data_IF_206150027111
#
_entry.id   IF_206150027111
#
_cell.length_a   1.000
_cell.length_b   1.000
_cell.length_c   1.000
_cell.angle_alpha   90.00
_cell.angle_beta   90.00
_cell.angle_gamma   90.00
#
_symmetry.space_group_name_H-M   'P 1'
#
loop_
_entity.id
_entity.type
_entity.pdbx_description
1 polymer ?
#
# COMPACT_ATOMS: atom_id res chain seq x y z
N UNK A 1 54.00 58.47 -25.14
CA UNK A 1 53.47 57.79 -24.31
C UNK A 1 53.22 55.93 -25.00
N UNK A 2 53.81 54.68 -24.27
CA UNK A 2 53.55 53.72 -24.51
C UNK A 2 52.10 52.97 -24.97
N UNK A 3 51.98 52.75 -26.31
CA UNK A 3 50.26 52.44 -26.89
C UNK A 3 50.13 51.21 -25.87
N UNK A 4 48.87 51.14 -25.01
CA UNK A 4 47.86 50.12 -24.41
C UNK A 4 47.03 49.89 -25.41
N UNK A 5 46.59 48.24 -25.89
CA UNK A 5 46.22 48.20 -26.84
C UNK A 5 45.11 47.32 -26.37
N UNK A 6 45.03 47.22 -24.49
CA UNK A 6 43.71 47.54 -24.00
C UNK A 6 42.86 48.54 -23.67
N UNK A 7 43.26 49.87 -23.88
CA UNK A 7 42.65 50.71 -23.46
C UNK A 7 41.12 51.15 -24.40
N UNK A 8 41.31 50.45 -25.90
CA UNK A 8 40.37 50.61 -26.46
C UNK A 8 39.51 49.01 -26.81
N UNK A 9 38.29 49.13 -26.45
CA UNK A 9 37.51 47.94 -27.01
C UNK A 9 37.74 46.78 -26.18
N UNK A 10 38.27 46.80 -25.31
CA UNK A 10 38.83 45.57 -24.51
C UNK A 10 40.13 45.40 -25.27
N UNK A 11 40.77 45.45 -26.36
CA UNK A 11 42.09 45.24 -27.37
C UNK A 11 41.07 44.64 -28.03
N UNK A 12 39.69 43.94 -28.43
CA UNK A 12 39.33 43.31 -29.46
C UNK A 12 39.25 41.85 -28.54
N UNK A 13 39.49 41.72 -27.05
CA UNK A 13 39.28 40.82 -26.34
C UNK A 13 37.42 40.54 -26.39
N UNK A 14 36.86 39.63 -26.19
CA UNK A 14 35.75 39.17 -25.53
C UNK A 14 35.75 40.16 -24.04
N UNK A 15 33.91 40.32 -23.94
CA UNK A 15 33.70 40.66 -23.26
C UNK A 15 33.80 39.84 -21.42
N UNK A 16 33.58 38.45 -22.18
CA UNK A 16 33.89 37.64 -20.83
C UNK A 16 35.50 37.11 -21.07
N UNK A 17 36.21 37.97 -21.33
CA UNK A 17 37.86 37.82 -21.28
C UNK A 17 38.08 38.77 -20.36
N UNK A 18 39.80 39.15 -20.09
CA UNK A 18 40.74 39.88 -19.62
C UNK A 18 41.43 40.16 -20.81
N UNK A 19 41.80 41.16 -20.56
CA UNK A 19 43.19 41.84 -21.81
C UNK A 19 43.88 42.42 -21.05
N UNK A 20 45.16 41.95 -21.15
CA UNK A 20 46.76 42.03 -20.28
C UNK A 20 47.41 42.57 -21.40
N UNK A 21 48.12 43.83 -21.22
CA UNK A 21 49.30 44.75 -21.96
C UNK A 21 50.66 43.56 -22.23
N UNK A 22 51.47 43.43 -23.23
CA UNK A 22 52.60 42.54 -23.00
C UNK A 22 53.46 43.72 -23.33
N UNK A 23 53.71 43.83 -24.75
CA UNK A 23 54.47 44.77 -25.34
C UNK A 23 53.92 46.17 -25.70
N UNK A 24 54.71 47.43 -26.07
CA UNK A 24 53.85 48.25 -26.74
C UNK A 24 53.18 47.98 -28.13
N UNK A 25 51.56 47.95 -27.82
CA UNK A 25 50.71 47.92 -29.00
C UNK A 25 50.60 46.34 -29.38
N UNK A 26 50.56 45.69 -28.24
CA UNK A 26 50.42 44.08 -28.10
C UNK A 26 49.81 43.96 -26.70
N UNK A 27 49.18 42.67 -26.49
CA UNK A 27 48.17 42.30 -25.62
C UNK A 27 47.71 40.74 -26.10
N UNK A 28 47.24 40.15 -24.91
CA UNK A 28 46.77 38.61 -24.62
C UNK A 28 45.15 38.93 -24.08
N UNK A 29 44.25 38.12 -24.83
CA UNK A 29 42.99 38.07 -24.19
C UNK A 29 43.35 36.50 -23.62
N UNK A 30 42.29 36.05 -22.39
CA UNK A 30 42.48 35.64 -22.00
C UNK A 30 40.84 35.69 -21.24
N UNK A 31 40.57 34.05 -21.30
CA UNK A 31 38.72 34.23 -21.12
C UNK A 31 38.80 34.17 -19.70
N UNK A 32 37.84 34.80 -18.78
CA UNK A 32 37.68 35.09 -17.26
C UNK A 32 36.88 33.53 -16.87
N UNK A 33 37.22 33.58 -15.50
CA UNK A 33 37.13 31.97 -14.58
C UNK A 33 35.10 32.04 -15.25
N UNK A 34 34.69 30.35 -15.64
CA UNK A 34 33.70 29.76 -15.96
C UNK A 34 33.44 29.75 -17.53
N UNK A 35 34.59 30.36 -17.91
CA UNK A 35 34.39 30.50 -20.01
C UNK A 35 36.15 30.22 -20.42
N UNK A 36 35.68 29.23 -21.25
CA UNK A 36 36.39 28.52 -22.21
C UNK A 36 36.72 29.18 -23.92
N UNK A 37 37.98 29.44 -24.24
CA UNK A 37 38.23 30.11 -25.67
C UNK A 37 39.66 30.37 -25.65
N UNK A 38 39.47 31.19 -27.10
CA UNK A 38 40.68 31.75 -27.22
C UNK A 38 40.93 33.43 -26.52
N UNK A 39 39.83 34.24 -26.06
CA UNK A 39 40.17 35.14 -25.64
C UNK A 39 39.38 36.24 -25.98
N UNK A 40 39.30 35.93 -27.66
CA UNK A 40 38.58 36.71 -28.05
C UNK A 40 36.87 36.30 -28.69
N UNK A 41 36.91 34.98 -28.39
CA UNK A 41 35.69 34.28 -28.53
C UNK A 41 36.12 33.95 -27.31
N UNK A 42 35.23 33.82 -25.88
CA UNK A 42 34.98 33.05 -24.90
C UNK A 42 32.92 32.49 -24.54
N UNK A 43 33.40 31.46 -25.05
CA UNK A 43 31.93 30.48 -23.99
C UNK A 43 32.16 30.15 -22.86
N UNK A 44 30.56 29.94 -22.10
CA UNK A 44 30.69 29.25 -21.08
C UNK A 44 30.79 27.61 -20.98
N UNK A 45 31.48 27.78 -19.64
CA UNK A 45 32.31 25.85 -19.82
C UNK A 45 30.57 25.29 -19.19
N UNK A 46 29.82 24.36 -19.75
CA UNK A 46 29.13 23.51 -19.13
C UNK A 46 29.67 22.43 -18.29
N UNK A 47 29.61 22.07 -17.33
CA UNK A 47 30.07 21.62 -16.47
C UNK A 47 29.28 19.66 -16.76
N UNK A 48 28.24 19.82 -17.16
CA UNK A 48 27.53 18.57 -17.31
C UNK A 48 27.83 17.61 -18.45
N UNK A 49 28.82 18.54 -19.64
CA UNK A 49 29.47 17.74 -20.90
C UNK A 49 30.34 17.02 -20.67
N UNK A 50 31.18 16.80 -19.30
CA UNK A 50 32.45 15.92 -19.14
C UNK A 50 31.59 15.68 -17.40
N UNK A 51 31.74 13.92 -17.56
CA UNK A 51 31.84 13.36 -16.42
C UNK A 51 30.06 13.43 -15.44
N UNK A 52 29.34 13.82 -16.11
CA UNK A 52 27.76 14.29 -15.96
C UNK A 52 28.11 15.58 -14.92
N UNK A 53 28.59 16.43 -14.99
CA UNK A 53 29.05 17.60 -13.98
C UNK A 53 29.74 16.94 -12.32
N UNK A 54 29.91 15.67 -12.60
CA UNK A 54 29.91 15.46 -11.06
C UNK A 54 28.88 14.65 -10.65
N UNK A 55 27.90 15.00 -10.95
CA UNK A 55 26.53 14.26 -10.47
C UNK A 55 26.32 12.86 -10.55
N UNK A 56 25.57 11.80 -10.04
CA UNK A 56 25.43 10.41 -9.93
C UNK A 56 25.06 10.06 -11.40
N UNK A 57 25.14 8.88 -11.45
CA UNK A 57 24.89 8.80 -12.74
C UNK A 57 23.31 8.41 -12.73
N UNK A 58 22.93 8.41 -11.31
CA UNK A 58 21.09 8.13 -11.77
C UNK A 58 20.59 10.04 -11.27
N UNK A 59 21.66 10.58 -11.18
CA UNK A 59 21.04 12.20 -11.46
C UNK A 59 20.89 12.71 -13.07
N UNK A 60 20.26 14.07 -12.77
CA UNK A 60 20.24 14.85 -13.78
C UNK A 60 21.43 15.75 -13.78
N UNK A 61 21.79 16.45 -14.48
CA UNK A 61 22.81 17.71 -14.72
C UNK A 61 22.60 18.93 -15.36
N UNK A 62 22.16 19.56 -14.62
CA UNK A 62 21.78 21.21 -15.29
C UNK A 62 22.34 22.38 -15.05
N UNK A 63 23.22 23.24 -16.28
CA UNK A 63 24.24 23.94 -16.07
C UNK A 63 23.44 25.21 -15.69
N UNK A 64 23.75 25.85 -14.57
CA UNK A 64 22.79 27.26 -13.91
C UNK A 64 24.07 28.53 -14.03
N UNK A 65 24.93 28.67 -14.80
CA UNK A 65 25.83 29.29 -15.15
C UNK A 65 27.37 28.96 -15.24
N UNK A 66 28.14 29.89 -15.66
CA UNK A 66 29.43 29.80 -16.02
C UNK A 66 30.17 28.74 -15.12
N UNK A 67 30.74 26.94 -15.66
CA UNK A 67 31.29 26.65 -15.29
C UNK A 67 30.30 26.02 -13.82
N UNK A 68 28.78 26.16 -13.77
CA UNK A 68 28.32 26.28 -12.58
C UNK A 68 26.94 25.26 -13.08
N UNK A 69 26.86 23.86 -12.30
CA UNK A 69 26.02 23.18 -12.63
C UNK A 69 25.14 22.91 -11.20
N UNK A 70 23.90 22.24 -11.09
CA UNK A 70 22.90 21.65 -10.11
C UNK A 70 22.95 20.10 -10.66
N UNK A 71 22.96 19.23 -9.49
CA UNK A 71 22.44 17.71 -9.91
C UNK A 71 21.17 17.59 -9.21
N UNK A 72 20.43 16.81 -9.82
CA UNK A 72 19.21 16.31 -8.91
C UNK A 72 18.82 14.98 -9.30
N UNK A 73 18.18 14.05 -8.45
CA UNK A 73 18.27 12.42 -8.30
C UNK A 73 17.25 12.37 -9.44
N UNK A 74 17.30 11.31 -10.27
CA UNK A 74 15.90 11.20 -11.23
C UNK A 74 14.55 10.63 -10.58
N UNK A 75 13.98 10.62 -10.72
CA UNK A 75 12.65 9.79 -10.19
C UNK A 75 12.85 8.83 -9.80
N UNK A 76 12.34 8.53 -9.10
CA UNK A 76 12.74 7.04 -7.92
C UNK A 76 14.07 6.67 -7.20
N UNK A 77 14.96 8.15 -7.28
CA UNK A 77 16.17 8.24 -6.32
C UNK A 77 15.65 9.03 -5.42
N UNK A 78 16.43 8.98 -4.16
CA UNK A 78 16.98 9.93 -3.41
C UNK A 78 18.26 10.64 -2.89
N UNK A 79 18.04 11.42 -2.69
CA UNK A 79 19.78 12.17 -2.12
C UNK A 79 19.95 13.31 -2.81
N UNK A 80 21.17 13.68 -2.77
CA UNK A 80 21.80 15.34 -2.76
C UNK A 80 21.87 15.33 -4.40
N UNK A 81 22.09 14.75 -4.97
CA UNK A 81 21.94 14.58 -6.54
C UNK A 81 23.49 14.46 -6.42
N UNK A 82 24.76 14.30 -6.07
CA UNK A 82 25.92 13.72 -6.16
C UNK A 82 25.96 12.24 -5.61
N UNK A 83 25.15 11.76 -4.98
CA UNK A 83 24.70 10.15 -4.55
C UNK A 83 23.27 10.20 -4.12
N UNK A 84 22.83 9.09 -5.38
CA UNK A 84 21.35 9.01 -5.16
C UNK A 84 21.50 7.28 -5.30
N UNK A 85 20.64 7.10 -4.25
CA UNK A 85 19.37 5.91 -3.76
C UNK A 85 18.75 5.64 -3.87
N UNK A 86 18.51 4.26 -4.74
CA UNK A 86 17.26 3.70 -4.81
C UNK A 86 16.00 3.68 -4.03
N UNK A 87 14.77 4.07 -3.91
CA UNK A 87 13.53 4.50 -3.38
C UNK A 87 12.80 3.03 -3.68
N UNK A 88 12.80 1.89 -2.38
CA UNK A 88 12.21 1.01 -2.91
C UNK A 88 10.34 1.59 -2.03
N UNK A 89 9.65 1.08 -3.59
CA UNK A 89 8.25 1.15 -2.89
C UNK A 89 7.81 0.43 -1.99
N UNK A 90 8.11 -0.68 -1.76
CA UNK A 90 7.68 -2.06 -0.65
C UNK A 90 8.43 -1.77 0.85
N UNK A 91 8.88 -0.51 0.63
CA UNK A 91 9.76 -0.51 2.11
C UNK A 91 8.84 0.35 3.02
N UNK A 92 7.38 1.10 2.12
CA UNK A 92 6.47 2.23 3.03
C UNK A 92 5.84 1.39 2.47
N UNK A 93 4.84 1.29 3.91
CA UNK A 93 2.97 0.13 3.65
C UNK A 93 3.01 -0.27 2.70
N UNK A 94 4.68 -1.56 2.66
CA UNK A 94 3.90 -2.69 1.81
C UNK A 94 4.05 -2.44 0.69
N UNK A 95 4.21 -1.29 -0.54
CA UNK A 95 4.43 -0.95 -1.20
C UNK A 95 2.32 0.04 -1.64
N UNK A 96 2.26 -0.31 -1.19
CA UNK A 96 -0.02 -0.34 -0.79
C UNK A 96 -0.32 -1.40 -0.87
N UNK A 97 0.58 -2.92 -1.48
CA UNK A 97 -0.55 -3.83 -1.36
C UNK A 97 -0.94 -4.42 -0.10
N UNK A 98 -1.66 -5.23 -0.08
CA UNK A 98 -2.78 -6.01 1.12
C UNK A 98 -1.24 -6.23 2.21
N UNK A 99 -1.75 -6.10 3.41
CA UNK A 99 -0.76 -6.81 4.47
C UNK A 99 -0.65 -8.62 4.24
N UNK A 100 -1.92 -8.91 3.56
CA UNK A 100 -1.65 -10.44 2.97
C UNK A 100 -0.78 -10.82 1.86
N UNK A 101 -0.08 -9.58 1.46
CA UNK A 101 0.27 -9.91 0.04
C UNK A 101 2.24 -9.83 0.36
N UNK A 102 2.60 -10.15 -0.63
CA UNK A 102 3.77 -10.00 -0.37
C UNK A 102 4.20 -8.92 -1.82
N UNK A 103 5.46 -7.86 -1.43
CA UNK A 103 5.02 -6.94 -2.42
C UNK A 103 6.77 -6.98 -3.02
N UNK A 104 7.02 -6.82 -4.40
CA UNK A 104 8.25 -6.86 -4.88
C UNK A 104 8.51 -5.69 -5.58
N UNK A 105 10.00 -5.24 -5.60
CA UNK A 105 9.80 -3.98 -6.36
C UNK A 105 10.22 -4.66 -8.08
N UNK A 106 9.70 -4.32 -8.91
CA UNK A 106 9.95 -4.61 -10.21
C UNK A 106 11.29 -3.66 -11.44
N UNK A 107 10.77 -2.48 -10.82
CA UNK A 107 11.53 -1.95 -11.77
C UNK A 107 11.38 -0.67 -10.89
N UNK A 108 11.97 0.84 -11.43
CA UNK A 108 12.10 2.10 -11.01
C UNK A 108 10.75 2.66 -10.42
N UNK A 109 10.29 2.87 -9.70
CA UNK A 109 8.52 3.35 -9.16
C UNK A 109 7.85 2.24 -9.75
N UNK A 110 8.35 1.08 -9.79
CA UNK A 110 7.11 0.18 -10.16
C UNK A 110 7.45 -1.12 -8.86
N UNK A 111 5.78 -1.70 -8.74
CA UNK A 111 6.20 -2.75 -7.84
C UNK A 111 5.08 -3.86 -7.93
N UNK A 112 5.13 -5.19 -7.95
CA UNK A 112 3.98 -6.33 -7.88
C UNK A 112 3.51 -6.50 -6.51
N UNK A 113 2.20 -6.94 -6.18
CA UNK A 113 1.75 -6.97 -5.23
C UNK A 113 1.31 -8.66 -5.55
N UNK A 114 1.75 -9.95 -4.49
CA UNK A 114 0.93 -10.77 -4.73
C UNK A 114 0.71 -11.80 -3.73
N UNK A 115 -0.71 -11.85 -3.62
CA UNK A 115 -1.30 -12.70 -2.47
C UNK A 115 -0.54 -13.85 -1.95
N UNK A 116 -0.25 -13.71 -0.36
CA UNK A 116 0.38 -14.59 0.42
C UNK A 116 -0.50 -16.04 0.25
N UNK A 117 0.47 -17.64 -0.07
CA UNK A 117 -0.22 -18.51 0.00
C UNK A 117 -1.40 -18.96 1.03
N UNK A 118 -2.29 -19.36 0.30
CA UNK A 118 -3.92 -19.12 0.87
C UNK A 118 -4.49 -18.45 1.27
N UNK A 119 -4.45 -17.24 0.29
CA UNK A 119 -5.43 -16.01 0.04
C UNK A 119 -4.98 -15.84 -1.50
N UNK A 120 -6.09 -15.34 -1.84
CA UNK A 120 -6.53 -15.17 -3.34
C UNK A 120 -7.15 -13.73 -3.47
N UNK A 121 -6.69 -13.48 -4.50
CA UNK A 121 -6.78 -11.93 -5.30
C UNK A 121 -6.05 -10.96 -6.04
N UNK A 122 -6.24 -10.06 -6.40
CA UNK A 122 -5.25 -9.18 -6.57
C UNK A 122 -3.60 -8.63 -6.28
N UNK A 123 -3.39 -8.89 -4.90
CA UNK A 123 -2.09 -8.75 -4.28
C UNK A 123 -2.40 -7.11 -3.64
N UNK A 124 -3.51 -6.25 -3.77
CA UNK A 124 -4.21 -5.39 -3.38
C UNK A 124 -5.19 -5.83 -2.43
N UNK A 125 -5.77 -6.78 -2.41
CA UNK A 125 -7.00 -7.27 -1.47
C UNK A 125 -6.79 -8.55 -2.12
N UNK A 126 -6.24 -9.04 -1.11
CA UNK A 126 -6.18 -10.33 -0.44
C UNK A 126 -7.37 -11.36 0.16
N UNK A 127 -8.39 -12.19 0.16
CA UNK A 127 -9.01 -12.79 0.90
C UNK A 127 -8.72 -14.15 1.33
N UNK A 128 -8.96 -14.46 2.36
CA UNK A 128 -8.24 -15.77 3.25
C UNK A 128 -9.77 -17.03 3.49
N UNK A 129 -9.70 -17.81 3.48
CA UNK A 129 -10.90 -18.51 4.04
C UNK A 129 -11.56 -17.98 5.52
N UNK A 130 -13.00 -18.10 5.78
CA UNK A 130 -13.61 -17.52 6.37
C UNK A 130 -12.69 -17.62 8.16
N UNK A 131 -11.78 -18.79 8.44
CA UNK A 131 -11.22 -18.99 9.58
C UNK A 131 -10.10 -17.76 9.23
N UNK A 132 -9.66 -17.34 8.40
CA UNK A 132 -9.07 -16.54 8.30
C UNK A 132 -9.25 -15.13 8.21
N UNK A 133 -10.72 -14.53 7.77
CA UNK A 133 -11.82 -13.43 7.50
C UNK A 133 -11.66 -13.30 9.27
N UNK A 134 -12.52 -14.24 10.03
CA UNK A 134 -12.89 -14.18 11.58
C UNK A 134 -11.74 -13.57 12.02
N UNK A 135 -10.38 -14.52 12.23
CA UNK A 135 -9.45 -13.62 13.06
C UNK A 135 -8.96 -12.72 12.77
N UNK A 136 -9.02 -11.60 11.44
CA UNK A 136 -8.78 -10.83 11.15
C UNK A 136 -9.16 -9.34 11.59
N UNK A 137 -10.55 -9.52 11.88
CA UNK A 137 -11.71 -8.38 12.01
C UNK A 137 -12.07 -9.12 13.49
N UNK A 138 -11.34 -7.38 14.40
CA UNK A 138 -11.54 -7.65 15.49
C UNK A 138 -13.21 -7.80 16.29
N UNK A 139 -13.89 -7.26 15.51
CA UNK A 139 -15.47 -7.73 15.62
C UNK A 139 -16.03 -8.96 15.74
N UNK A 140 -14.92 -9.91 15.13
CA UNK A 140 -15.37 -11.65 14.93
C UNK A 140 -14.17 -12.21 15.33
N UNK A 141 -13.15 -11.62 16.07
CA UNK A 141 -12.29 -12.57 16.71
C UNK A 141 -12.66 -13.20 17.87
N UNK A 142 -13.55 -12.64 18.54
CA UNK A 142 -13.79 -13.84 19.60
C UNK A 142 -14.95 -15.09 19.51
N UNK A 143 -14.85 -15.14 18.27
CA UNK A 143 -15.98 -16.12 17.44
C UNK A 143 -14.81 -17.19 17.14
N UNK A 144 -13.77 -16.60 16.57
CA UNK A 144 -12.83 -17.33 15.91
C UNK A 144 -12.31 -17.89 17.38
N UNK A 145 -11.83 -17.52 18.06
CA UNK A 145 -11.08 -18.18 19.38
C UNK A 145 -11.83 -18.98 20.01
N UNK A 146 -13.20 -19.08 20.36
CA UNK A 146 -14.36 -20.19 20.82
C UNK A 146 -14.11 -21.43 19.51
N UNK A 147 -14.08 -20.87 18.44
CA UNK A 147 -14.35 -22.32 17.38
C UNK A 147 -12.64 -23.04 17.62
N UNK A 148 -11.93 -22.15 17.87
CA UNK A 148 -10.52 -22.37 17.75
C UNK A 148 -10.33 -23.37 19.46
N UNK A 149 -11.06 -23.20 20.61
CA UNK A 149 -10.17 -23.13 21.97
C UNK A 149 -11.93 -24.58 21.87
N UNK A 150 -12.46 -24.76 21.05
CA UNK A 150 -13.40 -25.69 21.03
C UNK A 150 -13.13 -27.23 19.97
N UNK A 151 -11.77 -26.47 18.84
CA UNK A 151 -11.54 -27.34 17.80
C UNK A 151 -13.06 -27.78 16.68
N UNK A 152 -13.50 -26.84 16.51
CA UNK A 152 -14.34 -26.43 15.43
C UNK A 152 -14.21 -26.48 14.01
N UNK A 153 -13.34 -27.22 13.33
CA UNK A 153 -12.25 -26.94 12.04
C UNK A 153 -13.39 -27.24 10.98
N UNK A 154 -14.84 -27.68 11.06
CA UNK A 154 -15.96 -27.83 9.70
C UNK A 154 -15.64 -26.59 8.86
N UNK A 155 -15.37 -25.18 9.32
CA UNK A 155 -15.69 -24.24 8.53
C UNK A 155 -14.49 -24.08 8.07
N UNK A 156 -13.23 -24.48 8.10
CA UNK A 156 -11.81 -24.44 7.19
C UNK A 156 -12.06 -25.26 5.77
N UNK A 157 -12.79 -25.77 5.65
CA UNK A 157 -13.36 -27.13 4.36
C UNK A 157 -13.09 -26.41 3.33
N UNK A 158 -13.90 -26.77 2.30
CA UNK A 158 -13.92 -26.38 1.30
C UNK A 158 -15.43 -25.43 1.00
N UNK A 159 -16.86 -25.97 1.64
CA UNK A 159 -17.53 -24.47 1.66
C UNK A 159 -18.77 -25.49 0.68
N UNK A 160 -19.40 -24.28 -0.23
CA UNK A 160 -19.72 -22.90 0.91
C UNK A 160 -20.24 -22.95 1.88
N UNK A 161 -19.95 -21.67 2.67
CA UNK A 161 -20.82 -21.58 4.08
C UNK A 161 -21.36 -20.22 4.34
N UNK A 162 -22.30 -19.97 5.40
CA UNK A 162 -22.68 -18.91 5.90
C UNK A 162 -22.80 -18.76 7.15
N UNK A 163 -22.05 -17.44 7.84
CA UNK A 163 -21.87 -17.68 8.91
C UNK A 163 -22.62 -16.33 9.56
N UNK A 164 -23.30 -16.56 10.89
CA UNK A 164 -23.81 -15.55 11.33
C UNK A 164 -23.47 -15.45 12.65
N UNK A 165 -22.28 -14.43 12.98
CA UNK A 165 -21.54 -14.13 14.00
C UNK A 165 -21.67 -12.91 15.00
N UNK A 166 -21.56 -13.50 16.46
CA UNK A 166 -22.23 -12.61 17.16
C UNK A 166 -20.92 -11.42 16.95
N UNK A 167 -21.26 -10.39 17.48
CA UNK A 167 -19.92 -9.22 17.68
C UNK A 167 -19.26 -9.66 18.77
N UNK A 168 -17.87 -9.43 19.25
CA UNK A 168 -16.83 -9.88 19.81
C UNK A 168 -17.38 -9.59 21.14
N UNK A 169 -17.99 -7.95 21.31
CA UNK A 169 -18.21 -7.96 22.23
C UNK A 169 -19.42 -8.25 23.19
N UNK A 170 -20.63 -8.71 22.28
CA UNK A 170 -21.45 -9.82 22.89
C UNK A 170 -20.98 -10.80 23.57
N UNK A 171 -19.95 -11.43 22.62
CA UNK A 171 -19.68 -12.93 23.54
C UNK A 171 -19.07 -12.67 25.02
N UNK A 172 -17.87 -11.29 25.02
CA UNK A 172 -17.64 -10.78 26.26
C UNK A 172 -18.49 -10.70 27.15
N UNK A 173 -19.89 -10.31 26.90
CA UNK A 173 -20.56 -9.73 27.99
C UNK A 173 -21.81 -10.77 28.26
N UNK A 174 -22.02 -11.71 27.66
CA UNK A 174 -23.36 -12.50 27.96
C UNK A 174 -22.90 -13.60 28.66
N UNK A 175 -23.79 -13.61 29.63
CA UNK A 175 -23.02 -14.29 31.10
C UNK A 175 -23.85 -15.95 30.38
N UNK A 176 -24.39 -15.95 29.68
CA UNK A 176 -24.92 -17.51 29.42
C UNK A 176 -23.32 -18.26 28.56
N UNK A 177 -22.99 -17.58 28.07
CA UNK A 177 -21.02 -18.21 27.32
C UNK A 177 -20.85 -18.84 28.55
N UNK A 178 -20.73 -18.38 29.50
CA UNK A 178 -19.84 -19.06 30.98
C UNK A 178 -20.72 -20.44 31.45
N UNK A 179 -21.39 -20.42 31.00
CA UNK A 179 -22.46 -21.57 31.65
C UNK A 179 -22.83 -22.63 30.59
N UNK A 180 -22.28 -22.23 28.97
CA UNK A 180 -22.51 -23.00 27.95
C UNK A 180 -21.42 -23.51 27.86
N UNK A 181 -20.07 -22.95 28.20
CA UNK A 181 -18.53 -23.42 28.07
C UNK A 181 -18.35 -24.44 29.60
N UNK A 182 -19.14 -24.09 30.39
CA UNK A 182 -18.76 -24.99 31.71
C UNK A 182 -19.70 -26.83 31.53
N UNK A 183 -20.94 -26.13 30.90
CA UNK A 183 -22.01 -27.30 30.66
C UNK A 183 -21.49 -27.94 29.00
N UNK A 184 -20.32 -27.73 28.54
CA UNK A 184 -19.76 -28.24 27.71
C UNK A 184 -21.15 -28.44 26.33
N UNK A 185 -21.99 -27.43 25.87
CA UNK A 185 -23.10 -27.11 24.98
C UNK A 185 -22.42 -25.85 23.97
N UNK A 186 -22.08 -25.41 24.30
CA UNK A 186 -21.15 -24.32 23.64
C UNK A 186 -20.43 -24.23 21.99
N UNK A 187 -20.08 -25.48 21.73
CA UNK A 187 -19.87 -26.42 20.28
C UNK A 187 -21.23 -26.05 19.43
N UNK A 188 -21.91 -26.54 20.28
CA UNK A 188 -23.63 -26.83 19.81
C UNK A 188 -23.92 -25.27 19.42
N UNK A 189 -23.83 -24.23 20.22
CA UNK A 189 -24.26 -23.09 20.16
C UNK A 189 -23.82 -21.84 19.14
N UNK A 190 -22.46 -22.53 18.83
CA UNK A 190 -21.57 -22.13 17.61
C UNK A 190 -21.70 -22.48 16.32
N UNK A 191 -21.90 -23.89 16.42
CA UNK A 191 -22.30 -24.63 15.10
C UNK A 191 -24.17 -24.17 14.73
N UNK A 192 -24.74 -23.44 15.65
CA UNK A 192 -26.19 -22.77 15.14
C UNK A 192 -26.23 -21.79 14.34
N UNK A 193 -25.17 -21.27 14.58
CA UNK A 193 -24.45 -19.95 13.38
C UNK A 193 -23.75 -19.77 12.59
N UNK A 194 -23.91 -21.39 11.98
CA UNK A 194 -23.34 -21.46 10.41
C UNK A 194 -24.33 -22.51 9.60
N UNK A 195 -24.00 -22.07 8.95
CA UNK A 195 -25.22 -22.89 7.48
C UNK A 195 -24.15 -22.87 6.52
N UNK A 196 -24.50 -24.81 6.22
CA UNK A 196 -23.66 -25.33 5.61
C UNK A 196 -24.00 -25.54 4.08
N UNK A 197 -22.95 -25.16 2.81
CA UNK A 197 -23.99 -25.86 1.21
C UNK A 197 -23.92 -24.50 1.02
N UNK A 198 -24.43 -23.80 1.24
CA UNK A 198 -24.87 -22.24 0.87
C UNK A 198 -23.97 -20.97 1.30
N UNK A 199 -23.26 -20.51 0.31
CA UNK A 199 -22.92 -18.58 0.25
C UNK A 199 -23.68 -17.94 0.44
N UNK A 200 -24.27 -17.28 1.16
CA UNK A 200 -25.56 -17.00 0.82
C UNK A 200 -25.64 -15.43 1.34
N UNK A 201 -25.31 -14.54 0.40
CA UNK A 201 -25.23 -12.86 0.32
C UNK A 201 -26.41 -12.32 1.47
N UNK A 202 -26.47 -11.24 1.62
CA UNK A 202 -27.50 -10.11 2.14
C UNK A 202 -28.73 -10.04 1.70
N UNK A 203 -28.44 -9.90 0.09
CA UNK A 203 -29.89 -9.64 -1.04
C UNK A 203 -30.84 -11.23 -0.96
N UNK A 204 -29.51 -12.30 -0.95
CA UNK A 204 -30.29 -13.64 -0.13
C UNK A 204 -31.31 -13.63 0.90
N UNK A 205 -30.45 -13.80 1.79
CA UNK A 205 -31.05 -13.76 2.90
C UNK A 205 -32.84 -12.66 3.14
N UNK A 206 -32.98 -11.38 1.94
CA UNK A 206 -34.21 -10.96 2.10
C UNK A 206 -35.50 -11.74 1.52
N UNK A 207 -35.01 -12.94 0.35
CA UNK A 207 -35.73 -13.48 0.03
C UNK A 207 -36.39 -14.91 0.28
N UNK A 208 -35.19 -15.71 1.49
CA UNK A 208 -35.83 -16.32 2.11
C UNK A 208 -35.98 -16.90 3.89
N UNK A 209 -36.70 -17.55 3.78
CA UNK A 209 -37.28 -17.39 5.15
C UNK A 209 -36.84 -18.65 6.24
N UNK A 210 -36.46 -19.38 5.86
CA UNK A 210 -35.27 -20.07 7.28
C UNK A 210 -34.25 -21.04 6.07
N UNK A 211 -33.18 -21.29 6.97
CA UNK A 211 -31.97 -21.83 6.89
C UNK A 211 -32.03 -23.19 7.52
N UNK A 212 -31.16 -24.50 7.39
CA UNK A 212 -30.95 -25.31 8.57
C UNK A 212 -29.66 -24.88 8.72
N UNK A 213 -28.91 -24.94 10.19
CA UNK A 213 -28.05 -24.80 10.73
C UNK A 213 -26.81 -25.85 10.49
N UNK A 214 -25.44 -25.87 11.21
CA UNK A 214 -24.90 -27.00 11.33
C UNK A 214 -25.01 -27.68 12.09
N UNK A 215 -25.65 -27.22 12.99
CA UNK A 215 -26.07 -28.25 14.37
C UNK A 215 -27.08 -29.10 14.24
N UNK A 216 -28.03 -28.31 13.09
CA UNK A 216 -29.36 -29.34 12.80
C UNK A 216 -30.49 -28.56 12.81
N UNK A 217 -30.54 -27.47 13.89
CA UNK A 217 -32.03 -27.21 14.04
C UNK A 217 -32.06 -25.71 12.85
N UNK A 218 -33.35 -25.35 12.38
CA UNK A 218 -33.38 -23.95 11.78
C UNK A 218 -33.03 -22.87 12.24
N UNK A 219 -33.41 -21.96 11.26
CA UNK A 219 -33.07 -19.91 11.72
C UNK A 219 -33.72 -19.55 10.87
N UNK A 220 -34.77 -18.90 11.56
CA UNK A 220 -35.96 -18.78 10.82
C UNK A 220 -34.99 -17.20 10.67
N UNK A 221 -35.45 -16.69 8.92
CA UNK A 221 -34.97 -15.55 8.23
C UNK A 221 -36.16 -14.42 8.17
N UNK A 222 -36.01 -13.54 8.92
CA UNK A 222 -37.24 -12.23 8.39
C UNK A 222 -36.55 -10.76 7.58
N UNK A 223 -37.41 -10.05 6.46
CA UNK A 223 -36.40 -8.84 6.16
C UNK A 223 -37.96 -7.85 6.72
N UNK A 224 -37.73 -6.97 7.56
CA UNK A 224 -38.22 -6.42 7.48
C UNK A 224 -37.64 -4.39 8.22
N UNK A 225 -38.53 -3.44 7.68
CA UNK A 225 -37.64 -2.23 8.41
C UNK A 225 -36.60 -1.84 7.59
N UNK A 226 -36.17 -2.63 6.76
CA UNK A 226 -35.15 -2.58 5.65
C UNK A 226 -33.60 -3.60 6.48
N UNK A 227 -34.00 -4.39 7.23
CA UNK A 227 -33.09 -5.18 7.87
C UNK A 227 -33.56 -6.11 7.83
N UNK A 228 -32.50 -7.33 8.21
CA UNK A 228 -32.70 -9.08 7.89
C UNK A 228 -32.37 -9.41 9.62
N UNK A 229 -33.60 -10.18 9.85
CA UNK A 229 -33.39 -10.15 11.30
C UNK A 229 -33.84 -12.03 11.54
N UNK A 230 -32.90 -12.93 11.98
CA UNK A 230 -32.79 -14.23 12.68
C UNK A 230 -33.42 -14.55 13.76
N UNK A 231 -34.26 -15.28 13.79
CA UNK A 231 -35.61 -15.80 15.23
C UNK A 231 -36.31 -14.67 15.20
N UNK A 232 -36.34 -13.36 14.85
CA UNK A 232 -37.08 -12.69 15.10
C UNK A 232 -36.63 -11.68 16.37
N UNK A 233 -35.44 -11.92 16.75
CA UNK A 233 -34.49 -10.91 17.60
C UNK A 233 -32.87 -10.63 17.09
N UNK A 234 -32.21 -11.25 16.58
CA UNK A 234 -30.96 -11.16 15.93
C UNK A 234 -31.17 -10.51 14.55
N UNK A 235 -30.38 -9.14 14.83
CA UNK A 235 -30.37 -8.73 13.52
C UNK A 235 -28.67 -8.11 13.03
N UNK A 236 -28.85 -8.27 11.48
CA UNK A 236 -27.62 -8.24 11.21
C UNK A 236 -27.30 -7.20 10.76
N UNK A 237 -26.23 -6.59 11.36
CA UNK A 237 -25.44 -5.15 11.97
C UNK A 237 -24.66 -4.89 10.39
N UNK A 238 -24.02 -5.80 10.15
CA UNK A 238 -22.58 -6.15 9.27
C UNK A 238 -22.61 -7.10 8.50
N UNK A 239 -22.53 -7.02 6.82
CA UNK A 239 -22.90 -8.24 5.81
C UNK A 239 -21.89 -8.23 4.49
N UNK A 240 -22.09 -9.53 4.26
CA UNK A 240 -21.17 -9.97 2.69
C UNK A 240 -19.47 -9.63 3.41
N UNK A 241 -18.96 -9.95 4.42
CA UNK A 241 -17.72 -10.08 4.32
C UNK A 241 -17.32 -11.24 3.72
N UNK A 242 -17.21 -11.37 2.49
CA UNK A 242 -16.85 -12.58 1.57
C UNK A 242 -15.34 -13.15 1.76
N UNK A 243 -15.22 -14.48 2.67
CA UNK A 243 -13.82 -15.14 2.21
C UNK A 243 -13.58 -16.25 1.15
N UNK A 244 -12.87 -17.30 0.68
CA UNK A 244 -12.84 -17.76 -0.02
C UNK A 244 -13.78 -18.99 -0.46
N UNK A 245 -14.27 -19.88 0.84
CA UNK A 245 -14.94 -20.68 1.37
C UNK A 245 -16.39 -20.25 1.83
N UNK A 246 -17.45 -19.38 2.17
CA UNK A 246 -18.10 -18.45 2.38
C UNK A 246 -18.63 -17.12 2.63
N UNK A 247 -19.46 -16.74 3.53
CA UNK A 247 -19.64 -15.59 3.79
C UNK A 247 -19.83 -15.37 5.14
N UNK A 248 -19.86 -14.49 5.50
CA UNK A 248 -19.77 -13.49 7.02
C UNK A 248 -20.83 -12.23 7.10
N UNK A 249 -21.78 -12.99 8.08
CA UNK A 249 -22.63 -11.11 8.47
C UNK A 249 -22.53 -11.07 10.19
N UNK A 250 -22.14 -10.26 10.38
CA UNK A 250 -21.99 -9.87 12.01
C UNK A 250 -23.71 -9.54 12.54
N UNK A 251 -23.82 -9.96 13.46
CA UNK A 251 -25.25 -9.93 14.33
C UNK A 251 -24.64 -9.49 15.58
N UNK A 252 -25.82 -8.69 16.38
CA UNK A 252 -26.30 -8.23 17.40
C UNK A 252 -26.42 -9.00 18.55
N UNK A 253 -27.23 -10.29 18.41
CA UNK A 253 -27.33 -11.08 19.47
C UNK A 253 -26.76 -12.69 19.31
N UNK A 254 -26.66 -13.29 20.37
CA UNK A 254 -26.62 -14.91 20.06
C UNK A 254 -27.26 -15.52 19.65
N UNK A 255 -27.38 -16.29 18.88
CA UNK A 255 -28.60 -17.38 18.74
C UNK A 255 -28.48 -18.95 19.26
N UNK A 256 -29.80 -19.05 19.71
CA UNK A 256 -29.62 -19.98 20.78
C UNK A 256 -30.53 -20.99 20.02
N UNK A 257 -30.27 -22.29 19.54
CA UNK A 257 -31.06 -23.96 19.21
C UNK A 257 -32.35 -23.88 20.32
#
# INVERSE_FOLDING_TARGET
SAIDACETNNGGCSDKADCRRTTPGNRVCICKAGYTGDGIVCIEINPCLENNGGCDRNAECTQIGPNQATCNCLKGYSGDGKKCTYISLCSQNNGGCSEFAICNDTEVTERTCTCKRNYVGDGFKCRGNIFQELLRDFKTSRFYSHLEALSITEIAGPGPFTLFVPRTDILNTDLRVKDWLIRGTMAQVLRYHVVACASLLYNDLTTISNVTSLQGDPIQISYSQNSVYLNNKAKIISSDAVGTNGVIHIINQILVP
#
